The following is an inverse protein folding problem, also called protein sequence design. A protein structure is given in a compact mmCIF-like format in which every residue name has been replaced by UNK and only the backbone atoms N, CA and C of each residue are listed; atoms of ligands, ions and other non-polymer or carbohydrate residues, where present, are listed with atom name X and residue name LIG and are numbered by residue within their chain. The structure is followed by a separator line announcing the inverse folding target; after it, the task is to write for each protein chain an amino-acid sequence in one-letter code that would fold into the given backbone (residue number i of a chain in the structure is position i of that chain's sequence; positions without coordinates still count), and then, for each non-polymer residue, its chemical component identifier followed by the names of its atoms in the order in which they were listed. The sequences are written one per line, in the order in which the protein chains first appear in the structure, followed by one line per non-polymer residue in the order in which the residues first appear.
data_IF_850820757049
#
_entry.id   IF_850820757049
#
_cell.length_a   1.000
_cell.length_b   1.000
_cell.length_c   1.000
_cell.angle_alpha   90.00
_cell.angle_beta   90.00
_cell.angle_gamma   90.00
#
_symmetry.space_group_name_H-M   'P 1'
#
loop_
_entity.id
_entity.type
_entity.pdbx_description
1 polymer ?
#
# COMPACT_ATOMS: atom_id res chain seq x y z
N UNK A 1 5.02 -3.89 45.03
CA UNK A 1 3.95 -3.46 45.10
C UNK A 1 2.70 -3.95 44.84
N UNK A 2 2.64 -4.99 43.75
CA UNK A 2 1.17 -5.72 43.69
C UNK A 2 1.00 -6.98 44.61
N UNK A 3 2.24 -7.61 45.26
CA UNK A 3 1.93 -8.18 46.58
C UNK A 3 1.63 -7.73 47.83
N UNK A 4 1.87 -6.77 48.12
CA UNK A 4 1.76 -5.81 48.90
C UNK A 4 0.19 -5.34 49.25
N UNK A 5 -0.16 -4.62 48.07
CA UNK A 5 -1.75 -4.26 48.21
C UNK A 5 -2.46 -5.18 47.80
N UNK A 6 -2.33 -6.39 47.95
CA UNK A 6 -3.42 -7.44 47.66
C UNK A 6 -3.22 -8.68 48.87
N UNK A 7 -2.20 -8.51 49.92
CA UNK A 7 -1.98 -9.09 50.95
C UNK A 7 -2.65 -8.36 52.25
N UNK A 8 -3.67 -9.29 52.52
CA UNK A 8 -4.14 -8.57 53.51
C UNK A 8 -3.77 -8.84 55.20
N UNK A 9 -3.02 -8.38 56.14
CA UNK A 9 -2.67 -8.96 57.35
C UNK A 9 -3.81 -9.69 58.34
N UNK A 10 -5.36 -9.93 57.50
CA UNK A 10 -6.38 -10.76 58.35
C UNK A 10 -6.14 -11.93 57.95
N UNK A 11 -6.29 -12.17 56.03
CA UNK A 11 -6.93 -13.06 55.53
C UNK A 11 -5.55 -13.27 54.31
N UNK A 12 -4.63 -12.83 54.15
CA UNK A 12 -3.48 -13.55 53.62
C UNK A 12 -4.22 -12.91 52.08
N UNK A 13 -3.45 -13.72 50.98
CA UNK A 13 -4.42 -13.65 49.38
C UNK A 13 -5.34 -14.28 49.52
N UNK A 14 -6.53 -13.48 48.85
CA UNK A 14 -7.33 -13.98 48.22
C UNK A 14 -7.47 -15.38 47.51
N UNK A 15 -8.04 -16.47 47.80
CA UNK A 15 -8.18 -17.71 47.19
C UNK A 15 -7.92 -17.58 45.36
N UNK A 16 -9.06 -17.01 44.90
CA UNK A 16 -8.43 -16.18 43.48
C UNK A 16 -7.74 -15.85 43.02
N UNK A 17 -7.05 -14.80 43.95
CA UNK A 17 -5.39 -14.62 43.64
C UNK A 17 -4.43 -15.47 43.89
N UNK A 18 -4.31 -16.78 45.09
CA UNK A 18 -3.40 -17.83 44.90
C UNK A 18 -3.28 -18.60 43.92
N UNK A 19 -5.04 -18.68 43.33
CA UNK A 19 -5.31 -19.68 42.18
C UNK A 19 -4.10 -19.16 40.91
N UNK A 20 -4.28 -17.31 40.82
CA UNK A 20 -3.67 -16.69 39.70
C UNK A 20 -2.57 -17.08 39.47
N UNK A 21 -2.08 -16.68 40.89
CA UNK A 21 -0.02 -17.05 41.32
C UNK A 21 -0.04 -18.00 40.61
N UNK A 22 -1.20 -19.16 40.88
CA UNK A 22 -0.20 -20.60 40.77
C UNK A 22 -0.28 -20.85 39.62
N UNK A 23 -1.25 -20.29 38.56
CA UNK A 23 -1.19 -20.84 37.22
C UNK A 23 -0.24 -19.98 36.53
N UNK A 24 0.26 -18.72 37.01
CA UNK A 24 1.21 -17.82 36.48
C UNK A 24 2.50 -18.66 36.64
N UNK A 25 2.53 -19.44 37.80
CA UNK A 25 3.96 -19.58 38.11
C UNK A 25 4.43 -21.61 37.11
N UNK A 26 3.23 -22.14 36.87
CA UNK A 26 2.97 -23.32 36.29
C UNK A 26 2.91 -23.19 34.58
N UNK A 27 2.74 -21.45 34.06
CA UNK A 27 2.86 -21.28 33.08
C UNK A 27 4.52 -20.86 32.67
N UNK A 28 5.04 -20.53 33.79
CA UNK A 28 6.54 -19.97 33.43
C UNK A 28 7.49 -20.98 33.50
N UNK A 29 6.93 -21.96 34.34
CA UNK A 29 7.78 -23.03 34.65
C UNK A 29 7.47 -24.27 33.31
N UNK A 30 6.29 -23.54 32.47
CA UNK A 30 6.31 -25.03 31.72
C UNK A 30 7.57 -25.09 30.44
N UNK A 31 8.08 -26.56 30.03
CA UNK A 31 9.10 -26.50 28.71
C UNK A 31 9.46 -26.11 27.59
N UNK A 32 9.47 -24.99 27.40
CA UNK A 32 9.74 -24.28 26.08
C UNK A 32 10.25 -25.15 24.82
N UNK A 33 9.22 -25.55 23.93
CA UNK A 33 9.46 -26.10 22.34
C UNK A 33 10.38 -25.38 22.33
N UNK A 34 11.49 -26.55 21.47
CA UNK A 34 12.77 -26.16 21.05
C UNK A 34 12.56 -24.76 19.35
N UNK A 35 13.17 -23.96 20.05
CA UNK A 35 12.68 -22.62 19.06
C UNK A 35 12.46 -21.67 19.00
N UNK A 36 11.25 -21.37 20.28
CA UNK A 36 10.07 -20.84 20.74
C UNK A 36 11.10 -19.78 21.50
N UNK A 37 10.46 -18.64 21.29
CA UNK A 37 11.11 -17.64 22.87
C UNK A 37 10.03 -17.81 23.92
N UNK A 38 10.60 -18.15 25.24
CA UNK A 38 9.71 -17.70 26.67
C UNK A 38 8.73 -16.68 26.36
N UNK A 39 7.84 -17.31 26.72
CA UNK A 39 6.83 -15.74 27.18
C UNK A 39 6.93 -14.51 27.78
N UNK A 40 6.87 -13.81 27.75
CA UNK A 40 7.25 -12.83 28.07
C UNK A 40 5.86 -12.65 29.67
N UNK A 41 6.21 -11.80 30.63
CA UNK A 41 5.56 -12.10 31.67
C UNK A 41 3.92 -11.26 31.24
N UNK A 42 4.24 -10.03 30.32
CA UNK A 42 2.87 -9.89 29.99
C UNK A 42 2.15 -10.87 29.28
N UNK A 43 2.20 -11.69 28.31
CA UNK A 43 1.81 -12.61 27.63
C UNK A 43 1.21 -13.81 28.83
N UNK A 44 1.87 -14.11 30.14
CA UNK A 44 1.94 -15.03 30.72
C UNK A 44 0.61 -14.16 31.48
N UNK A 45 0.55 -13.13 32.02
CA UNK A 45 -0.69 -12.67 32.79
C UNK A 45 -2.16 -12.56 31.81
N UNK A 46 -1.80 -11.92 30.62
CA UNK A 46 -2.66 -12.16 29.70
C UNK A 46 -3.47 -13.32 29.95
N UNK A 47 -2.58 -14.75 29.47
CA UNK A 47 -3.44 -15.43 29.30
C UNK A 47 -3.99 -16.65 30.85
N UNK A 48 -3.47 -16.14 31.91
CA UNK A 48 -3.84 -16.58 33.37
C UNK A 48 -5.36 -15.82 33.44
N UNK A 49 -5.33 -14.31 32.64
CA UNK A 49 -6.37 -13.41 32.99
C UNK A 49 -7.58 -13.98 31.89
N UNK A 50 -7.24 -14.59 31.16
CA UNK A 50 -8.19 -14.75 29.74
C UNK A 50 -9.16 -16.13 30.75
N UNK A 51 -8.60 -17.58 31.37
CA UNK A 51 -9.19 -17.99 32.18
C UNK A 51 -10.09 -17.95 33.49
N UNK A 52 -9.70 -16.88 34.50
CA UNK A 52 -9.91 -15.93 35.59
C UNK A 52 -11.12 -15.13 35.11
N UNK A 53 -10.98 -13.91 33.94
CA UNK A 53 -11.40 -13.07 33.97
C UNK A 53 -12.64 -13.12 33.28
N UNK A 54 -13.28 -14.61 32.43
CA UNK A 54 -14.32 -14.87 32.08
C UNK A 54 -15.53 -15.04 33.02
N UNK A 55 -14.65 -15.23 34.30
CA UNK A 55 -15.57 -15.79 35.79
C UNK A 55 -15.85 -14.43 35.93
N UNK A 56 -15.41 -13.41 35.72
CA UNK A 56 -15.39 -11.60 36.34
C UNK A 56 -16.83 -11.41 36.21
N UNK A 57 -17.03 -10.90 37.22
CA UNK A 57 -18.49 -10.48 37.32
C UNK A 57 -18.52 -8.71 37.33
N UNK A 58 -17.38 -7.90 37.01
CA UNK A 58 -16.91 -6.96 37.40
C UNK A 58 -17.53 -5.79 36.21
N UNK A 59 -17.93 -5.94 35.14
CA UNK A 59 -18.08 -5.61 33.93
C UNK A 59 -19.54 -5.70 34.10
N UNK A 60 -20.53 -6.86 34.07
CA UNK A 60 -21.94 -6.67 34.11
C UNK A 60 -22.05 -6.01 35.63
N UNK A 61 -20.84 -5.76 37.04
CA UNK A 61 -21.60 -4.69 37.94
C UNK A 61 -21.76 -3.23 37.67
N UNK A 62 -20.59 -3.26 36.59
CA UNK A 62 -20.04 -1.40 36.10
C UNK A 62 -21.04 -1.23 35.13
N UNK A 63 -22.22 -2.09 34.69
CA UNK A 63 -22.96 -2.31 33.74
C UNK A 63 -22.94 -2.00 32.39
N UNK A 64 -21.49 -2.36 32.11
CA UNK A 64 -20.76 -2.97 30.84
C UNK A 64 -21.28 -4.33 30.18
N UNK A 65 -21.66 -4.53 29.27
CA UNK A 65 -22.31 -6.20 28.80
C UNK A 65 -20.32 -6.52 28.27
N UNK A 66 -19.98 -7.81 28.78
CA UNK A 66 -19.00 -8.12 28.17
C UNK A 66 -19.49 -8.64 26.81
N UNK A 67 -18.83 -7.94 26.05
CA UNK A 67 -19.46 -8.38 24.42
C UNK A 67 -18.51 -9.64 24.02
N UNK A 68 -19.20 -10.78 23.88
CA UNK A 68 -18.64 -12.25 23.92
C UNK A 68 -19.62 -12.10 22.26
N UNK A 69 -18.69 -12.03 21.08
CA UNK A 69 -19.01 -12.93 19.82
C UNK A 69 -19.59 -11.76 18.67
N UNK A 70 -18.43 -10.24 18.42
CA UNK A 70 -19.26 -9.33 17.56
C UNK A 70 -17.55 -9.30 16.48
N UNK A 71 -16.75 -9.79 16.85
CA UNK A 71 -15.21 -10.02 15.78
C UNK A 71 -15.49 -10.66 14.67
N UNK A 72 -16.53 -11.17 14.27
CA UNK A 72 -15.98 -11.81 12.75
C UNK A 72 -17.28 -11.14 11.89
N UNK A 73 -17.94 -10.26 12.08
CA UNK A 73 -18.51 -9.07 11.52
C UNK A 73 -17.70 -8.12 10.69
N UNK A 74 -16.53 -7.71 11.28
CA UNK A 74 -15.97 -6.73 11.53
C UNK A 74 -14.75 -6.81 9.99
N UNK A 75 -14.34 -8.33 10.18
CA UNK A 75 -13.17 -9.06 9.82
C UNK A 75 -13.76 -8.90 8.34
N UNK A 76 -15.66 -9.58 7.86
CA UNK A 76 -15.85 -10.11 7.15
C UNK A 76 -16.01 -8.75 5.88
N UNK A 77 -16.21 -7.45 6.70
CA UNK A 77 -16.74 -6.58 5.73
C UNK A 77 -15.16 -5.39 5.44
N UNK A 78 -14.14 -5.50 6.20
CA UNK A 78 -12.87 -5.53 5.84
C UNK A 78 -12.59 -6.45 4.68
N UNK A 79 -12.59 -7.61 4.77
CA UNK A 79 -12.15 -8.73 3.26
C UNK A 79 -12.70 -8.25 2.35
N UNK A 80 -13.75 -7.96 2.46
CA UNK A 80 -14.71 -7.54 0.91
C UNK A 80 -14.11 -6.33 0.65
N UNK A 81 -14.09 -4.99 1.35
CA UNK A 81 -13.46 -4.15 1.47
C UNK A 81 -12.23 -3.70 0.62
N UNK A 82 -11.35 -4.61 0.98
CA UNK A 82 -9.95 -5.11 0.57
C UNK A 82 -9.75 -5.97 -0.92
N UNK A 83 -11.05 -6.70 -1.16
CA UNK A 83 -11.07 -7.22 -2.32
C UNK A 83 -11.49 -6.32 -3.20
N UNK A 84 -12.69 -5.25 -2.75
CA UNK A 84 -12.84 -4.40 -3.77
C UNK A 84 -11.98 -3.37 -4.14
N UNK A 85 -10.73 -2.86 -3.05
CA UNK A 85 -9.84 -2.15 -3.54
C UNK A 85 -8.78 -2.65 -4.47
N UNK A 86 -8.49 -4.32 -4.57
CA UNK A 86 -7.44 -4.82 -4.96
C UNK A 86 -7.84 -4.87 -6.63
N UNK A 87 -9.04 -5.38 -6.89
CA UNK A 87 -9.96 -5.27 -8.06
C UNK A 87 -9.72 -3.85 -8.87
N UNK A 88 -9.65 -2.99 -8.56
CA UNK A 88 -10.52 -1.40 -8.51
C UNK A 88 -8.87 -0.92 -9.07
N UNK A 89 -7.79 -0.97 -8.46
CA UNK A 89 -6.50 -0.98 -8.53
C UNK A 89 -5.76 -1.96 -9.79
N UNK A 90 -6.40 -2.82 -9.92
CA UNK A 90 -6.26 -4.20 -11.26
C UNK A 90 -6.53 -3.43 -12.43
N UNK A 91 -7.83 -3.12 -12.42
CA UNK A 91 -8.54 -2.19 -13.70
C UNK A 91 -7.21 -0.80 -13.86
N UNK A 92 -7.10 -0.03 -12.73
CA UNK A 92 -6.36 1.18 -12.94
C UNK A 92 -5.47 1.08 -13.80
N UNK A 93 -4.55 -0.21 -13.05
CA UNK A 93 -3.30 -0.63 -13.59
C UNK A 93 -3.37 -0.67 -15.29
N UNK A 94 -4.49 -1.84 -15.71
CA UNK A 94 -4.62 -2.44 -17.02
C UNK A 94 -4.80 -0.82 -17.82
N UNK A 95 -5.82 -0.24 -17.41
CA UNK A 95 -6.12 1.34 -17.82
C UNK A 95 -4.86 1.77 -18.34
N UNK A 96 -4.05 2.05 -16.73
CA UNK A 96 -3.19 3.07 -17.64
C UNK A 96 -1.70 2.48 -18.24
N UNK A 97 -1.93 1.11 -18.40
CA UNK A 97 -1.05 0.54 -19.37
C UNK A 97 -1.53 0.76 -20.79
N UNK A 98 -2.74 0.35 -21.02
CA UNK A 98 -3.44 0.88 -22.53
C UNK A 98 -3.32 2.54 -22.84
N UNK A 99 -3.28 3.13 -22.14
CA UNK A 99 -2.99 4.26 -22.10
C UNK A 99 -1.52 5.29 -22.34
N UNK A 100 -0.65 4.51 -21.76
CA UNK A 100 0.47 4.27 -22.09
C UNK A 100 0.97 3.99 -23.55
N UNK A 101 1.05 2.48 -23.74
CA UNK A 101 0.62 2.36 -25.21
C UNK A 101 0.18 3.51 -26.13
N UNK A 102 -1.03 3.56 -25.99
CA UNK A 102 -1.89 4.73 -27.54
C UNK A 102 -0.98 5.95 -27.39
N UNK A 103 -0.14 6.63 -26.21
CA UNK A 103 0.63 7.69 -26.13
C UNK A 103 1.80 7.73 -27.13
N UNK A 104 2.30 6.33 -26.59
CA UNK A 104 3.43 5.95 -27.26
C UNK A 104 3.48 5.78 -28.74
N UNK A 105 2.27 5.33 -29.11
CA UNK A 105 2.12 4.78 -30.62
C UNK A 105 1.40 6.73 -31.15
N UNK A 106 1.03 7.15 -30.76
CA UNK A 106 0.42 8.56 -31.47
C UNK A 106 1.73 9.37 -31.29
N UNK A 107 2.78 9.39 -29.98
CA UNK A 107 4.22 9.92 -30.37
C UNK A 107 5.10 9.55 -31.43
N UNK A 108 4.97 8.27 -31.77
CA UNK A 108 6.18 7.69 -33.03
C UNK A 108 5.21 7.97 -34.04
N UNK A 109 3.78 8.08 -34.26
CA UNK A 109 3.45 8.69 -35.49
C UNK A 109 3.80 9.67 -36.01
N UNK A 110 3.82 10.85 -34.93
CA UNK A 110 3.87 12.25 -34.77
C UNK A 110 5.29 12.48 -35.09
N UNK A 111 6.13 12.15 -34.44
CA UNK A 111 7.37 12.15 -35.02
C UNK A 111 7.61 11.50 -36.18
N UNK A 112 7.45 10.41 -37.22
CA UNK A 112 7.26 9.57 -38.34
C UNK A 112 6.77 11.41 -39.13
N UNK A 113 5.42 11.52 -38.94
CA UNK A 113 4.94 12.98 -39.52
C UNK A 113 5.51 14.23 -39.68
N UNK A 114 6.53 14.48 -38.38
CA UNK A 114 6.94 15.67 -38.41
C UNK A 114 8.77 15.15 -39.42
N UNK A 115 9.40 14.80 -39.56
CA UNK A 115 10.16 13.52 -40.12
C UNK A 115 9.99 13.87 -41.53
N UNK A 116 8.71 13.39 -42.14
CA UNK A 116 8.05 13.27 -43.70
C UNK A 116 7.72 14.79 -44.06
N UNK A 117 7.45 15.54 -43.27
CA UNK A 117 7.17 16.89 -43.35
C UNK A 117 8.31 17.46 -43.39
N UNK A 118 9.65 17.41 -43.20
CA UNK A 118 10.81 18.52 -42.61
C UNK A 118 11.33 17.45 -44.15
N UNK A 119 11.25 16.83 -44.60
CA UNK A 119 12.13 15.86 -46.14
C UNK A 119 11.47 16.75 -46.94
N UNK A 120 9.82 16.95 -46.93
CA UNK A 120 9.47 17.61 -48.06
C UNK A 120 9.74 19.27 -48.08
N UNK A 121 9.64 19.52 -47.02
CA UNK A 121 10.31 21.37 -46.73
C UNK A 121 11.60 20.99 -47.56
N UNK A 122 12.38 20.26 -47.40
CA UNK A 122 13.83 20.98 -48.23
C UNK A 122 13.48 20.68 -49.39
N UNK A 123 12.60 19.30 -49.73
CA UNK A 123 12.93 19.28 -51.16
C UNK A 123 12.41 20.90 -52.08
N UNK A 124 11.27 21.24 -51.70
CA UNK A 124 10.77 21.95 -51.67
C UNK A 124 11.94 23.30 -51.96
N UNK A 125 12.86 23.27 -50.47
CA UNK A 125 13.44 24.57 -50.34
C UNK A 125 14.71 24.63 -51.33
N UNK A 126 15.21 22.97 -51.84
CA UNK A 126 16.00 23.27 -52.85
C UNK A 126 15.77 23.18 -54.16
N UNK A 127 14.53 22.81 -54.41
CA UNK A 127 13.45 23.34 -55.84
C UNK A 127 13.06 24.70 -55.80
N UNK A 128 13.57 25.42 -54.95
CA UNK A 128 13.06 27.21 -55.09
C UNK A 128 14.64 27.59 -55.25
N UNK A 129 16.02 27.04 -54.60
CA UNK A 129 17.22 27.61 -54.91
C UNK A 129 17.42 27.86 -56.32
N UNK A 130 17.08 26.05 -56.76
CA UNK A 130 17.64 25.83 -58.26
C UNK A 130 16.88 27.00 -59.23
N UNK A 131 15.70 27.07 -59.00
CA UNK A 131 15.01 28.27 -59.93
C UNK A 131 15.17 29.60 -59.50
N UNK A 132 15.74 29.97 -58.67
CA UNK A 132 16.60 31.26 -58.05
C UNK A 132 17.37 31.62 -58.98
N UNK A 133 18.66 30.33 -58.72
CA UNK A 133 19.79 30.11 -59.87
C UNK A 133 19.74 30.39 -61.24
N UNK A 134 18.57 29.38 -61.31
CA UNK A 134 18.57 29.55 -62.66
C UNK A 134 17.63 31.22 -62.97
N UNK A 135 16.81 31.86 -62.83
CA UNK A 135 16.44 32.80 -63.11
C UNK A 135 17.75 34.12 -62.89
N UNK A 136 18.84 33.95 -62.12
CA UNK A 136 20.03 34.76 -61.53
C UNK A 136 21.07 34.49 -62.95
N UNK A 137 20.81 33.34 -62.83
CA UNK A 137 22.14 33.36 -64.81
C UNK A 137 21.22 33.60 -65.44
N UNK A 138 20.23 33.43 -65.89
CA UNK A 138 19.20 34.01 -66.95
C UNK A 138 19.22 35.43 -67.24
N UNK A 139 19.30 36.34 -65.87
CA UNK A 139 19.20 37.46 -65.69
C UNK A 139 20.71 38.18 -65.84
N UNK A 140 21.84 37.40 -65.59
CA UNK A 140 23.35 37.68 -65.93
C UNK A 140 23.23 37.98 -67.05
N UNK A 141 23.15 36.94 -67.91
CA UNK A 141 23.00 36.36 -69.69
C UNK A 141 21.95 37.63 -70.42
N UNK A 142 21.08 38.38 -69.98
CA UNK A 142 20.05 39.10 -70.58
C UNK A 142 20.38 40.29 -70.02
N UNK A 143 20.87 40.06 -68.95
CA UNK A 143 20.62 42.19 -68.47
C UNK A 143 21.96 42.74 -68.53
N UNK A 144 23.45 41.82 -69.22
CA UNK A 144 24.81 42.12 -69.18
C UNK A 144 24.72 43.22 -70.82
N UNK A 145 23.41 42.87 -71.51
CA UNK A 145 23.27 43.43 -73.05
C UNK A 145 22.55 44.74 -73.29
N UNK A 146 22.37 45.95 -71.98
CA UNK A 146 21.99 46.87 -71.86
C UNK A 146 23.02 48.08 -71.40
N UNK A 147 23.92 48.44 -72.46
CA UNK A 147 24.96 48.93 -72.71
C UNK A 147 25.46 49.76 -74.08
#
# INVERSE_FOLDING_TARGET
MFKATNNSKKHGFSEPLKIAILEMEKVKDAPIPEGEEPKSDAEIVEEVLKTEVNQSTFLKNVGIKSSSKNSGKGTAVVAAHVRYLQQKLERSALQAEVMQEEMAAIKLKAEEYEAAREKELELLRKKSQEQEEKLAHLMALFGAKAL
#
